data_IF_918498770084
#
_entry.id   IF_918498770084
#
_cell.length_a   1.000
_cell.length_b   1.000
_cell.length_c   1.000
_cell.angle_alpha   90.00
_cell.angle_beta   90.00
_cell.angle_gamma   90.00
#
_symmetry.space_group_name_H-M   'P 1'
#
loop_
_entity.id
_entity.type
_entity.pdbx_description
1 polymer ?
#
# COMPACT_ATOMS: atom_id res chain seq x y z
N UNK A 1 25.94 -87.17 -15.82
CA UNK A 1 27.01 -85.93 -16.17
C UNK A 1 26.77 -84.89 -16.59
N UNK A 2 26.40 -84.81 -17.93
CA UNK A 2 25.83 -83.31 -18.46
C UNK A 2 24.05 -83.44 -18.11
N UNK A 3 23.62 -83.90 -17.73
CA UNK A 3 22.00 -83.22 -16.90
C UNK A 3 22.65 -82.62 -15.48
N UNK A 4 23.39 -82.91 -14.99
CA UNK A 4 23.78 -82.54 -13.72
C UNK A 4 24.48 -80.92 -13.52
N UNK A 5 25.63 -80.79 -15.09
CA UNK A 5 26.23 -79.45 -15.82
C UNK A 5 25.32 -78.35 -15.99
N UNK A 6 24.17 -78.87 -16.44
CA UNK A 6 23.36 -77.78 -16.94
C UNK A 6 22.20 -77.24 -15.55
N UNK A 7 22.34 -77.93 -15.04
CA UNK A 7 21.27 -77.65 -13.25
C UNK A 7 22.17 -76.79 -12.99
N UNK A 8 23.18 -76.87 -12.78
CA UNK A 8 24.18 -75.95 -11.86
C UNK A 8 24.57 -75.08 -13.00
N UNK A 9 24.48 -74.69 -13.74
CA UNK A 9 24.67 -73.65 -14.74
C UNK A 9 23.45 -72.88 -14.42
N UNK A 10 22.27 -73.26 -15.17
CA UNK A 10 20.47 -72.99 -14.88
C UNK A 10 20.71 -71.90 -13.28
N UNK A 11 21.32 -72.89 -12.07
CA UNK A 11 21.24 -72.42 -10.75
C UNK A 11 22.17 -70.87 -10.57
N UNK A 12 23.02 -71.13 -11.29
CA UNK A 12 24.23 -69.98 -11.15
C UNK A 12 24.05 -68.73 -11.99
N UNK A 13 23.41 -69.48 -13.37
CA UNK A 13 23.39 -68.05 -14.28
C UNK A 13 22.13 -67.01 -13.93
N UNK A 14 20.90 -67.97 -13.08
CA UNK A 14 20.00 -67.35 -12.19
C UNK A 14 20.02 -66.52 -10.90
N UNK A 15 21.37 -66.85 -10.15
CA UNK A 15 21.63 -66.54 -8.89
C UNK A 15 22.53 -64.98 -9.09
N UNK A 16 23.34 -65.02 -10.23
CA UNK A 16 24.12 -64.02 -10.53
C UNK A 16 23.10 -62.84 -11.40
N UNK A 17 22.70 -63.29 -11.93
CA UNK A 17 21.79 -62.21 -12.48
C UNK A 17 20.79 -61.62 -11.83
N UNK A 18 20.12 -62.49 -10.90
CA UNK A 18 19.72 -61.67 -9.68
C UNK A 18 20.43 -60.66 -8.80
N UNK A 19 21.57 -61.15 -8.01
CA UNK A 19 22.30 -60.14 -7.52
C UNK A 19 22.56 -58.94 -8.48
N UNK A 20 23.01 -59.35 -9.81
CA UNK A 20 23.79 -57.73 -10.46
C UNK A 20 22.24 -56.93 -10.72
N UNK A 21 20.68 -57.53 -10.90
CA UNK A 21 19.64 -56.96 -10.99
C UNK A 21 19.66 -55.98 -9.51
N UNK A 22 19.89 -56.49 -8.52
CA UNK A 22 19.48 -56.09 -7.40
C UNK A 22 19.79 -54.99 -7.19
N UNK A 23 21.44 -55.20 -7.31
CA UNK A 23 22.70 -54.13 -6.87
C UNK A 23 22.64 -52.94 -7.87
N UNK A 24 22.14 -53.52 -9.28
CA UNK A 24 22.05 -51.84 -10.24
C UNK A 24 20.40 -51.40 -9.83
N UNK A 25 19.73 -52.30 -9.08
CA UNK A 25 18.08 -51.80 -8.56
C UNK A 25 18.94 -50.78 -7.14
N UNK A 26 19.17 -51.32 -6.30
CA UNK A 26 19.50 -50.56 -5.44
C UNK A 26 20.40 -49.00 -5.39
N UNK A 27 21.38 -49.74 -6.69
CA UNK A 27 22.52 -47.59 -7.30
C UNK A 27 21.33 -47.17 -7.49
N UNK A 28 20.34 -47.17 -8.19
CA UNK A 28 19.30 -46.21 -9.33
C UNK A 28 18.67 -45.46 -8.63
N UNK A 29 18.07 -46.46 -7.25
CA UNK A 29 17.20 -46.00 -5.76
C UNK A 29 18.24 -45.18 -4.93
N UNK A 30 19.16 -45.48 -4.78
CA UNK A 30 20.09 -43.93 -4.13
C UNK A 30 20.53 -43.22 -5.50
N UNK A 31 20.35 -43.11 -6.29
CA UNK A 31 20.38 -42.00 -7.42
C UNK A 31 19.24 -41.14 -7.11
N UNK A 32 17.85 -42.24 -7.05
CA UNK A 32 16.78 -41.13 -7.11
C UNK A 32 16.17 -40.45 -5.83
N UNK A 33 16.79 -41.15 -4.76
CA UNK A 33 17.07 -40.37 -3.59
C UNK A 33 17.88 -39.44 -3.06
N UNK A 34 18.59 -39.58 -3.64
CA UNK A 34 19.81 -37.70 -3.80
C UNK A 34 19.06 -36.86 -4.40
N UNK A 35 18.49 -37.20 -6.01
CA UNK A 35 17.98 -36.77 -6.82
C UNK A 35 16.88 -35.67 -6.32
N UNK A 36 15.54 -36.39 -5.26
CA UNK A 36 14.82 -36.08 -4.60
C UNK A 36 15.31 -35.31 -3.40
N UNK A 37 16.44 -35.83 -2.73
CA UNK A 37 16.98 -34.85 -1.90
C UNK A 37 17.49 -33.40 -1.82
N UNK A 38 18.06 -33.29 -3.72
CA UNK A 38 18.20 -32.40 -3.85
C UNK A 38 17.34 -31.62 -4.65
N UNK A 39 16.22 -32.04 -4.41
CA UNK A 39 14.93 -31.48 -5.14
C UNK A 39 14.15 -30.81 -3.91
N UNK A 40 14.13 -31.48 -2.85
CA UNK A 40 13.43 -31.25 -1.30
C UNK A 40 14.35 -29.78 -0.82
N UNK A 41 15.39 -29.94 -0.60
CA UNK A 41 16.46 -29.13 -0.91
C UNK A 41 16.32 -27.26 -1.13
N UNK A 42 16.30 -27.72 -2.43
CA UNK A 42 15.93 -26.64 -3.30
C UNK A 42 14.50 -25.99 -3.49
N UNK A 43 13.48 -26.75 -2.96
CA UNK A 43 12.09 -26.46 -2.71
C UNK A 43 11.99 -25.95 -1.22
N UNK A 44 12.84 -26.03 -0.09
CA UNK A 44 12.95 -25.67 1.09
C UNK A 44 13.31 -24.13 1.20
N UNK A 45 15.02 -24.43 0.39
CA UNK A 45 15.60 -23.21 0.36
C UNK A 45 14.79 -21.75 -0.28
N UNK A 46 13.75 -22.06 -1.64
CA UNK A 46 13.53 -21.46 -2.50
C UNK A 46 11.56 -20.88 -1.50
N UNK A 47 11.35 -22.12 -0.15
CA UNK A 47 10.41 -21.13 0.31
C UNK A 47 10.81 -20.41 1.37
N UNK A 48 12.34 -20.86 1.65
CA UNK A 48 12.50 -19.82 2.63
C UNK A 48 13.08 -18.48 2.09
N UNK A 49 13.35 -18.77 0.98
CA UNK A 49 13.48 -16.75 0.27
C UNK A 49 12.28 -16.27 0.24
N UNK A 50 11.17 -17.08 -0.08
CA UNK A 50 9.86 -16.31 -0.61
C UNK A 50 9.64 -16.37 0.99
N UNK A 51 9.55 -17.27 1.88
CA UNK A 51 8.80 -16.78 3.40
C UNK A 51 9.68 -15.34 3.81
N UNK A 52 11.08 -15.21 4.40
CA UNK A 52 11.69 -13.62 4.15
C UNK A 52 11.29 -12.81 3.26
N UNK A 53 10.68 -13.26 2.33
CA UNK A 53 10.06 -11.89 1.50
C UNK A 53 9.15 -11.30 1.74
N UNK A 54 8.10 -12.82 1.98
CA UNK A 54 6.63 -12.31 2.50
C UNK A 54 6.14 -11.94 4.08
N UNK A 55 7.31 -11.51 5.03
CA UNK A 55 7.50 -11.49 6.20
C UNK A 55 7.82 -10.20 6.31
N UNK A 56 8.84 -9.47 5.38
CA UNK A 56 9.67 -7.96 4.66
C UNK A 56 8.22 -7.20 4.17
N UNK A 57 7.77 -8.10 3.07
CA UNK A 57 6.26 -7.91 2.62
C UNK A 57 5.03 -6.94 3.61
N UNK A 58 4.77 -8.13 5.01
CA UNK A 58 3.67 -8.36 5.42
C UNK A 58 3.91 -6.43 6.58
N UNK A 59 5.49 -6.65 6.81
CA UNK A 59 6.22 -5.69 8.05
C UNK A 59 5.38 -4.24 7.39
N UNK A 60 5.89 -3.78 5.81
CA UNK A 60 5.50 -2.93 4.95
C UNK A 60 3.77 -2.84 4.75
N UNK A 61 2.95 -3.72 4.52
CA UNK A 61 1.96 -3.42 4.48
C UNK A 61 0.98 -3.44 5.65
N UNK A 62 1.85 -3.58 7.54
CA UNK A 62 1.53 -3.14 8.31
C UNK A 62 1.71 -1.59 8.28
N UNK A 63 3.03 -1.06 8.03
CA UNK A 63 2.97 0.43 8.27
C UNK A 63 2.44 0.48 7.65
N UNK A 64 2.17 0.59 5.87
CA UNK A 64 1.26 1.22 5.04
C UNK A 64 -0.21 1.38 5.69
N UNK A 65 -0.60 0.20 6.17
CA UNK A 65 -2.05 0.22 6.76
C UNK A 65 -2.38 1.24 8.17
N UNK A 66 -0.90 1.69 8.54
CA UNK A 66 -1.00 2.44 10.08
C UNK A 66 -1.09 3.53 9.46
N UNK A 67 -0.35 4.39 8.60
CA UNK A 67 -0.78 5.51 8.05
C UNK A 67 -1.79 5.90 7.62
N UNK A 68 -2.31 4.96 6.73
CA UNK A 68 -3.95 4.96 6.05
C UNK A 68 -5.17 4.94 7.21
N UNK A 69 -4.95 4.51 8.20
CA UNK A 69 -5.98 4.45 9.40
C UNK A 69 -5.92 5.88 10.24
N UNK A 70 -4.72 6.38 10.30
CA UNK A 70 -4.52 8.00 10.46
C UNK A 70 -4.93 8.95 9.77
N UNK A 71 -4.64 9.06 8.62
CA UNK A 71 -5.20 10.13 7.36
C UNK A 71 -6.61 9.43 6.89
N UNK A 72 -7.57 8.12 7.35
CA UNK A 72 -8.90 8.26 6.96
C UNK A 72 -9.22 8.27 8.78
N UNK A 73 -8.36 8.65 9.59
CA UNK A 73 -9.51 9.10 10.93
C UNK A 73 -9.22 10.67 11.04
N UNK A 74 -8.38 11.12 10.58
CA UNK A 74 -8.34 12.33 10.19
C UNK A 74 -9.68 12.82 8.80
N UNK A 75 -9.46 12.39 7.88
CA UNK A 75 -10.47 12.47 6.82
C UNK A 75 -12.16 12.30 7.47
N UNK A 76 -12.41 11.56 8.25
CA UNK A 76 -13.68 11.36 9.17
C UNK A 76 -13.90 11.98 9.96
N UNK A 77 -12.78 12.94 10.51
CA UNK A 77 -12.71 14.31 11.67
C UNK A 77 -13.50 15.02 11.02
N UNK A 78 -12.88 15.82 9.31
CA UNK A 78 -13.03 16.35 8.68
C UNK A 78 -14.17 16.49 8.08
N UNK A 79 -14.46 15.18 7.42
CA UNK A 79 -16.12 14.91 7.01
C UNK A 79 -17.50 15.47 7.92
N UNK A 80 -17.06 14.69 8.74
CA UNK A 80 -18.14 15.00 10.30
C UNK A 80 -18.34 16.85 10.78
N UNK A 81 -16.90 17.34 10.91
CA UNK A 81 -16.79 19.15 10.64
C UNK A 81 -17.47 19.71 9.86
N UNK A 82 -17.64 19.31 8.36
CA UNK A 82 -17.87 20.08 7.04
C UNK A 82 -19.25 19.66 7.06
N UNK A 83 -20.16 18.51 7.52
CA UNK A 83 -21.31 17.62 7.60
C UNK A 83 -22.12 18.61 8.78
N UNK A 84 -21.44 18.79 10.72
CA UNK A 84 -22.02 19.64 10.84
C UNK A 84 -22.02 21.06 10.59
N UNK A 85 -20.96 21.41 10.11
CA UNK A 85 -21.20 22.80 9.09
C UNK A 85 -22.23 23.22 8.36
N UNK A 86 -22.01 22.50 7.45
CA UNK A 86 -22.87 22.33 6.46
C UNK A 86 -24.58 22.18 6.90
N UNK A 87 -24.83 21.18 7.85
CA UNK A 87 -26.58 20.92 8.53
C UNK A 87 -26.85 22.27 9.27
N UNK A 88 -25.88 23.37 9.69
CA UNK A 88 -25.99 24.31 11.14
C UNK A 88 -26.56 25.47 9.76
N UNK A 89 -26.02 25.29 8.69
CA UNK A 89 -26.59 26.49 7.84
C UNK A 89 -27.50 25.92 7.00
N UNK A 90 -28.98 26.19 7.05
CA UNK A 90 -29.98 25.58 6.00
C UNK A 90 -29.83 25.83 4.99
N UNK A 91 -28.60 26.39 3.74
CA UNK A 91 -28.11 26.48 2.20
C UNK A 91 -28.84 26.59 1.95
N UNK A 92 -29.38 25.75 1.84
CA UNK A 92 -31.02 25.53 0.62
C UNK A 92 -32.41 26.95 1.05
N UNK A 93 -32.68 26.81 2.60
CA UNK A 93 -33.24 27.85 3.23
C UNK A 93 -32.52 29.17 2.76
N UNK A 94 -31.32 29.56 3.04
CA UNK A 94 -30.79 30.90 3.07
C UNK A 94 -30.50 31.27 1.30
N UNK A 95 -30.45 30.14 0.48
CA UNK A 95 -30.69 30.47 -1.03
C UNK A 95 -32.10 30.46 -1.47
N UNK A 96 -32.75 29.93 -0.92
CA UNK A 96 -34.72 30.23 -1.47
C UNK A 96 -34.93 32.11 -1.20
N UNK A 97 -34.49 32.27 0.48
CA UNK A 97 -34.62 33.41 0.86
C UNK A 97 -34.21 34.36 0.51
N UNK A 98 -32.44 34.33 0.35
CA UNK A 98 -31.71 35.16 -0.02
C UNK A 98 -30.51 35.18 -1.12
N UNK A 99 -31.54 34.85 -2.52
CA UNK A 99 -30.09 34.13 -3.40
C UNK A 99 -29.35 35.19 -3.38
N UNK A 100 -29.61 36.39 -3.76
CA UNK A 100 -28.48 37.50 -3.91
C UNK A 100 -27.07 37.34 -3.03
N UNK A 101 -27.44 37.21 -1.80
CA UNK A 101 -26.54 37.43 -0.52
C UNK A 101 -25.75 36.14 -1.31
N UNK A 102 -26.17 34.86 -1.04
CA UNK A 102 -25.63 33.47 -1.56
C UNK A 102 -24.47 33.72 -2.14
N UNK A 103 -24.78 34.00 -3.52
CA UNK A 103 -24.58 34.23 -4.58
C UNK A 103 -23.14 35.19 -4.73
N UNK A 104 -23.35 36.22 -4.09
CA UNK A 104 -22.21 36.99 -3.16
C UNK A 104 -21.14 36.40 -2.72
N UNK A 105 -21.46 35.69 -1.55
CA UNK A 105 -20.83 34.82 -0.65
C UNK A 105 -20.23 33.95 -1.74
N UNK A 106 -20.29 33.07 -2.59
CA UNK A 106 -19.74 31.87 -3.71
C UNK A 106 -18.92 33.14 -4.26
N UNK A 107 -19.07 33.51 -4.55
CA UNK A 107 -18.58 34.60 -5.83
C UNK A 107 -17.00 35.11 -5.10
N UNK A 108 -17.15 35.34 -4.03
CA UNK A 108 -16.35 36.44 -2.88
C UNK A 108 -15.42 34.90 -2.81
N UNK A 109 -15.88 34.00 -2.26
CA UNK A 109 -15.01 32.81 -1.98
C UNK A 109 -14.06 31.99 -2.98
N UNK A 110 -14.83 32.37 -4.21
CA UNK A 110 -14.15 31.68 -5.56
C UNK A 110 -13.00 32.71 -5.82
N UNK A 111 -13.59 33.43 -6.00
CA UNK A 111 -12.20 34.92 -5.71
C UNK A 111 -10.86 34.57 -4.93
N UNK A 112 -11.20 34.41 -3.57
CA UNK A 112 -10.59 34.63 -2.58
C UNK A 112 -9.58 33.09 -2.97
N UNK A 113 -10.21 31.81 -3.22
CA UNK A 113 -9.52 30.26 -3.30
C UNK A 113 -8.61 30.68 -4.50
N UNK A 114 -9.05 31.38 -5.83
CA UNK A 114 -8.36 31.58 -7.05
C UNK A 114 -6.63 31.84 -6.94
N UNK A 115 -6.77 33.21 -5.72
CA UNK A 115 -6.09 34.01 -5.43
C UNK A 115 -5.09 33.26 -4.68
N UNK A 116 -5.92 32.65 -3.57
CA UNK A 116 -4.77 30.94 -2.99
C UNK A 116 -3.94 30.11 -3.79
N UNK A 117 -4.80 30.26 -4.90
CA UNK A 117 -4.33 29.12 -5.78
C UNK A 117 -2.98 29.52 -6.61
N UNK A 118 -3.06 31.61 -7.07
CA UNK A 118 -2.21 32.03 -7.45
C UNK A 118 -0.60 31.97 -6.79
N UNK A 119 -1.00 32.79 -5.14
CA UNK A 119 -0.13 32.67 -4.29
C UNK A 119 0.65 31.08 -4.44
N UNK A 120 0.01 30.32 -4.05
CA UNK A 120 0.68 28.83 -4.10
C UNK A 120 1.07 28.66 -5.63
N UNK A 121 1.44 29.34 -6.57
CA UNK A 121 1.68 28.71 -7.88
C UNK A 121 2.72 30.11 -7.82
N UNK A 122 3.23 30.42 -6.93
CA UNK A 122 4.41 31.55 -7.03
C UNK A 122 4.58 33.34 -7.44
N UNK A 123 2.59 33.27 -7.76
CA UNK A 123 2.50 34.99 -7.68
C UNK A 123 2.69 35.77 -6.97
N UNK A 124 3.67 37.35 -6.48
CA UNK A 124 3.71 38.24 -5.44
C UNK A 124 2.53 38.49 -4.75
N UNK A 125 2.83 38.58 -3.76
CA UNK A 125 1.93 39.36 -2.83
C UNK A 125 1.22 40.60 -2.86
N UNK A 126 0.02 41.69 -3.03
CA UNK A 126 -0.02 42.56 -3.64
C UNK A 126 0.21 43.24 -1.93
N UNK A 127 -0.05 44.50 -2.33
CA UNK A 127 0.45 45.74 -0.96
C UNK A 127 -0.84 45.51 -0.07
N UNK A 128 -1.78 45.56 -0.65
CA UNK A 128 -3.33 45.35 0.35
C UNK A 128 -2.77 44.05 0.89
N UNK A 129 -2.62 42.89 0.70
CA UNK A 129 -2.15 41.50 1.33
C UNK A 129 -1.12 41.63 2.29
N UNK A 130 -0.49 41.99 2.01
CA UNK A 130 0.83 42.57 3.16
C UNK A 130 0.42 43.73 4.26
N UNK A 131 -0.09 44.33 3.47
CA UNK A 131 -0.80 45.65 4.82
C UNK A 131 -2.14 45.07 5.83
N UNK A 132 -2.71 43.96 5.20
CA UNK A 132 -3.84 43.41 5.99
C UNK A 132 -3.48 43.16 7.19
N UNK A 133 -4.09 43.75 8.34
CA UNK A 133 -3.86 43.57 9.85
C UNK A 133 -5.63 43.10 10.46
N UNK A 134 -6.85 42.99 9.41
CA UNK A 134 -7.73 42.55 10.39
C UNK A 134 -8.12 41.59 9.26
N UNK A 135 -8.45 40.86 10.57
CA UNK A 135 -9.45 39.32 9.88
C UNK A 135 -10.68 39.45 8.86
N UNK A 136 -11.27 40.74 8.55
CA UNK A 136 -11.96 41.20 8.22
C UNK A 136 -11.38 41.62 6.57
N UNK A 137 -9.75 41.70 6.39
CA UNK A 137 -9.22 42.50 5.39
C UNK A 137 -8.63 41.23 4.31
N UNK A 138 -8.31 40.11 5.67
CA UNK A 138 -7.46 38.86 5.20
C UNK A 138 -8.46 37.95 4.02
N UNK A 139 -7.49 37.51 3.65
CA UNK A 139 -8.46 35.92 2.52
C UNK A 139 -8.61 35.09 3.61
N UNK A 140 -9.97 34.50 3.75
CA UNK A 140 -10.59 33.77 4.83
C UNK A 140 -10.05 32.15 3.94
N UNK A 141 -10.04 32.16 2.92
CA UNK A 141 -9.50 30.41 2.44
C UNK A 141 -8.17 30.21 2.52
N UNK A 142 -7.43 30.78 2.48
CA UNK A 142 -6.06 30.49 3.16
C UNK A 142 -5.04 32.33 3.90
N UNK A 143 -5.93 32.27 4.90
CA UNK A 143 -4.95 33.57 5.96
C UNK A 143 -3.56 33.80 6.12
N UNK A 144 -3.16 32.46 6.10
CA UNK A 144 -1.64 32.19 6.24
C UNK A 144 -0.29 31.91 4.93
N UNK A 145 -1.08 31.95 4.19
CA UNK A 145 -0.43 31.55 2.55
C UNK A 145 -0.28 33.25 2.11
N UNK A 146 -2.12 34.21 2.28
CA UNK A 146 -2.00 35.28 1.86
C UNK A 146 -1.59 36.34 2.34
N UNK A 147 -1.53 36.01 3.59
CA UNK A 147 -0.80 37.30 4.51
C UNK A 147 0.54 36.20 5.35
N UNK A 148 1.91 36.81 4.82
CA UNK A 148 3.30 35.76 6.08
C UNK A 148 3.12 36.37 7.36
N UNK A 149 2.09 38.23 7.65
CA UNK A 149 2.21 38.30 8.93
C UNK A 149 0.92 38.07 9.51
N UNK A 150 0.37 37.24 8.79
CA UNK A 150 -1.04 36.66 9.83
C UNK A 150 -0.47 35.32 10.46
N UNK A 151 -0.68 35.40 12.18
CA UNK A 151 -0.22 34.17 13.26
C UNK A 151 -1.94 34.33 13.78
N UNK A 152 -2.27 33.08 13.45
CA UNK A 152 -3.91 32.45 13.38
C UNK A 152 -4.00 32.54 15.33
N UNK A 153 -4.91 33.23 15.82
CA UNK A 153 -5.28 32.95 17.07
C UNK A 153 -5.54 32.13 17.60
N UNK A 154 -4.71 31.52 18.57
CA UNK A 154 -5.36 29.75 19.22
C UNK A 154 -6.64 30.23 19.75
N UNK A 155 -7.65 29.68 19.00
CA UNK A 155 -8.91 29.36 19.52
C UNK A 155 -9.25 27.65 19.29
#
# INVERSE_FOLDING_TARGET
MIKLILVFTLVMGGGGYGAYSWITKLQNDNKILQVNQSKLEGAVSEQKAAIEQHVADAASIQAANADLREQQAALEKDRKNLAKKLGRHELDILAENKPGLVVKIINKASQNELRCFELQTGAPHTEEELLASKRSQLNSECPTLANPNYTPENT
#
